data_IF_988330430408
#
_entry.id   IF_988330430408
#
_cell.length_a   1.000
_cell.length_b   1.000
_cell.length_c   1.000
_cell.angle_alpha   90.00
_cell.angle_beta   90.00
_cell.angle_gamma   90.00
#
_symmetry.space_group_name_H-M   'P 1'
#
loop_
_entity.id
_entity.type
_entity.pdbx_description
1 polymer ?
#
# COMPACT_ATOMS: atom_id res chain seq x y z
N UNK A 1 52.84 24.28 -9.19
CA UNK A 1 51.40 23.60 -8.92
C UNK A 1 51.21 22.71 -7.55
N UNK A 2 50.47 24.00 -6.58
CA UNK A 2 50.18 22.95 -5.29
C UNK A 2 48.68 22.48 -5.39
N UNK A 3 49.29 21.02 -5.31
CA UNK A 3 48.41 19.90 -4.63
C UNK A 3 47.54 20.46 -3.31
N UNK A 4 46.43 21.01 -3.26
CA UNK A 4 45.67 20.84 -2.05
C UNK A 4 45.14 19.09 -1.82
N UNK A 5 46.00 19.21 -0.68
CA UNK A 5 45.93 17.37 0.30
C UNK A 5 44.32 18.19 0.76
N UNK A 6 43.46 17.30 0.55
CA UNK A 6 42.15 17.16 0.90
C UNK A 6 42.74 16.57 2.30
N UNK A 7 42.22 17.38 2.79
CA UNK A 7 42.53 16.76 4.65
C UNK A 7 41.85 15.75 5.04
N UNK A 8 42.18 14.64 5.98
CA UNK A 8 40.93 13.37 6.27
C UNK A 8 40.49 13.72 7.44
N UNK A 9 39.33 14.79 7.25
CA UNK A 9 38.70 15.09 8.44
C UNK A 9 37.25 13.56 8.49
N UNK A 10 37.27 13.66 9.52
CA UNK A 10 36.02 12.57 10.21
C UNK A 10 34.62 13.33 9.91
N UNK A 11 34.03 13.12 9.14
CA UNK A 11 32.81 14.25 9.35
C UNK A 11 31.75 13.16 10.09
N UNK A 12 31.73 11.69 10.84
CA UNK A 12 30.97 11.01 11.13
C UNK A 12 31.09 11.09 12.68
N UNK A 13 32.44 11.69 13.37
CA UNK A 13 32.83 11.74 14.39
C UNK A 13 32.99 13.36 15.12
N UNK A 14 32.23 14.31 14.07
CA UNK A 14 32.31 15.47 14.19
C UNK A 14 30.91 15.78 15.17
N UNK A 15 31.08 16.97 16.18
CA UNK A 15 29.33 16.61 16.95
C UNK A 15 28.24 17.52 16.23
N UNK A 16 28.48 17.95 14.88
CA UNK A 16 27.51 18.27 13.91
C UNK A 16 26.99 16.64 13.06
N UNK A 17 25.83 16.14 13.12
CA UNK A 17 25.43 14.78 13.39
C UNK A 17 25.06 14.68 11.33
N UNK A 18 26.00 14.40 10.39
CA UNK A 18 25.66 15.18 8.93
C UNK A 18 24.74 13.95 8.24
N UNK A 19 24.20 13.11 8.97
CA UNK A 19 23.15 11.73 8.38
C UNK A 19 22.08 12.15 9.23
N UNK A 20 20.92 11.30 8.79
CA UNK A 20 19.98 11.42 9.69
C UNK A 20 19.95 10.57 10.62
N UNK A 21 19.16 10.64 11.42
CA UNK A 21 19.32 9.54 12.81
C UNK A 21 19.03 8.03 12.21
N UNK A 22 18.06 8.30 10.95
CA UNK A 22 17.89 6.68 10.78
C UNK A 22 18.66 6.51 9.74
N UNK A 23 20.29 7.02 9.92
CA UNK A 23 20.90 6.60 9.04
C UNK A 23 22.63 6.03 9.71
N UNK A 24 22.89 5.34 9.18
CA UNK A 24 24.52 5.02 8.93
C UNK A 24 25.26 6.19 8.45
N UNK A 25 26.88 6.80 8.51
CA UNK A 25 27.39 7.29 8.25
C UNK A 25 28.74 7.17 7.95
N UNK A 26 29.27 7.01 6.86
CA UNK A 26 30.37 6.21 5.84
C UNK A 26 31.79 7.67 5.93
N UNK A 27 32.66 7.73 6.82
CA UNK A 27 33.43 8.39 6.56
C UNK A 27 34.49 7.97 5.34
N UNK A 28 34.64 8.80 4.48
CA UNK A 28 35.39 8.61 2.83
C UNK A 28 36.10 9.26 2.91
N UNK A 29 37.53 9.31 1.98
CA UNK A 29 39.03 10.06 1.77
C UNK A 29 38.65 11.30 1.67
N UNK A 30 38.35 12.37 2.26
CA UNK A 30 37.97 13.52 2.25
C UNK A 30 36.19 14.18 2.04
N UNK A 31 35.77 13.30 2.32
CA UNK A 31 34.61 13.28 2.48
C UNK A 31 33.52 11.98 3.27
N UNK A 32 32.11 12.25 3.17
CA UNK A 32 31.42 11.00 4.28
C UNK A 32 30.15 11.02 2.81
N UNK A 33 29.82 9.84 3.12
CA UNK A 33 28.19 9.33 2.47
C UNK A 33 27.22 9.12 3.59
N UNK A 34 26.10 9.19 3.09
CA UNK A 34 24.76 8.32 4.15
C UNK A 34 24.26 7.33 3.75
N UNK A 35 23.56 6.28 4.23
CA UNK A 35 22.79 5.17 3.80
C UNK A 35 22.04 5.45 4.88
N UNK A 36 20.77 4.98 4.43
CA UNK A 36 19.68 4.69 5.25
C UNK A 36 19.38 3.49 5.99
N UNK A 37 19.35 3.16 7.34
CA UNK A 37 19.47 2.16 8.11
C UNK A 37 18.56 1.19 7.94
N UNK A 38 18.75 -0.01 7.64
CA UNK A 38 17.69 -1.41 7.37
C UNK A 38 16.01 -1.04 7.98
N UNK A 39 15.16 -1.21 6.90
CA UNK A 39 13.81 -0.56 7.11
C UNK A 39 13.36 1.22 6.88
N UNK A 40 14.77 2.00 6.54
CA UNK A 40 14.06 2.99 6.03
C UNK A 40 14.67 3.34 4.84
N UNK A 41 14.07 3.89 3.97
CA UNK A 41 14.13 4.85 2.77
C UNK A 41 14.61 6.20 2.25
N UNK A 42 15.32 6.35 1.63
CA UNK A 42 15.56 7.63 1.17
C UNK A 42 17.27 8.00 0.65
N UNK A 43 17.60 9.00 0.68
CA UNK A 43 19.25 9.31 0.39
C UNK A 43 20.01 9.78 1.64
N UNK A 44 19.53 9.37 2.83
CA UNK A 44 20.48 8.87 3.90
C UNK A 44 20.78 10.32 4.66
N UNK A 45 20.64 11.20 3.87
CA UNK A 45 20.47 12.30 4.82
C UNK A 45 18.55 12.83 5.07
N UNK A 46 18.07 12.70 4.51
CA UNK A 46 16.24 12.15 4.90
C UNK A 46 16.21 11.05 4.88
N UNK A 47 15.63 9.86 6.02
CA UNK A 47 15.17 8.53 6.15
C UNK A 47 13.87 8.35 6.63
N UNK A 48 13.40 8.07 5.58
CA UNK A 48 11.74 7.90 5.58
C UNK A 48 11.34 6.08 6.15
N UNK A 49 10.56 6.20 7.16
CA UNK A 49 9.62 4.57 7.66
C UNK A 49 9.00 4.35 6.91
N UNK A 50 8.43 3.13 7.06
CA UNK A 50 6.92 2.64 6.87
C UNK A 50 6.44 1.90 8.17
N UNK A 51 5.23 2.18 8.47
CA UNK A 51 4.22 1.93 8.97
C UNK A 51 3.28 0.59 8.75
N UNK A 52 3.27 -0.37 9.40
CA UNK A 52 1.91 -1.15 9.08
C UNK A 52 0.85 -0.63 9.77
N UNK A 53 -0.50 -0.77 8.74
CA UNK A 53 -1.43 -0.32 8.94
C UNK A 53 -2.53 -1.42 8.78
N UNK A 54 -2.70 -2.10 7.89
CA UNK A 54 -3.53 -3.29 7.92
C UNK A 54 -2.58 -4.04 7.37
N UNK A 55 -3.60 -5.42 7.34
CA UNK A 55 -2.95 -6.62 6.46
C UNK A 55 -4.29 -7.66 6.37
N UNK A 56 -4.56 -8.14 4.71
CA UNK A 56 -6.03 -8.52 3.92
C UNK A 56 -5.69 -9.52 3.67
N UNK A 57 -5.90 -10.88 4.93
CA UNK A 57 -5.74 -12.40 4.83
C UNK A 57 -6.65 -12.62 3.62
N UNK A 58 -6.19 -14.58 3.05
CA UNK A 58 -6.97 -15.05 2.34
C UNK A 58 -7.31 -16.35 2.80
N UNK A 59 -6.91 -16.04 4.27
CA UNK A 59 -7.53 -18.09 4.49
C UNK A 59 -7.76 -17.42 6.22
N UNK A 60 -8.67 -16.52 6.58
CA UNK A 60 -9.69 -16.73 7.77
C UNK A 60 -10.53 -16.01 7.55
N UNK A 61 -11.88 -16.04 8.68
CA UNK A 61 -12.94 -15.56 8.17
C UNK A 61 -13.73 -14.31 8.84
N UNK A 62 -12.83 -13.74 9.16
CA UNK A 62 -12.63 -12.22 8.63
C UNK A 62 -12.79 -11.52 7.82
N UNK A 63 -13.78 -10.62 7.31
CA UNK A 63 -13.54 -9.87 6.17
C UNK A 63 -13.81 -8.58 6.16
N UNK A 64 -12.28 -7.30 5.26
CA UNK A 64 -12.58 -6.24 5.11
C UNK A 64 -14.11 -5.60 4.29
N UNK A 65 -14.24 -6.42 3.72
CA UNK A 65 -15.67 -6.54 2.56
C UNK A 65 -16.70 -6.76 3.39
N UNK A 66 -17.32 -6.64 4.81
CA UNK A 66 -18.17 -7.31 5.56
C UNK A 66 -19.31 -5.92 4.95
N UNK A 67 -20.10 -6.45 4.94
CA UNK A 67 -21.76 -5.49 4.82
C UNK A 67 -21.68 -4.41 4.92
N UNK A 68 -21.68 -4.12 6.20
CA UNK A 68 -21.31 -2.60 6.64
C UNK A 68 -20.51 -1.52 6.64
N UNK A 69 -19.36 -2.18 6.04
CA UNK A 69 -18.38 -1.54 5.85
C UNK A 69 -17.29 -0.84 6.97
N UNK A 70 -17.80 -1.44 8.11
CA UNK A 70 -17.28 -1.22 9.20
C UNK A 70 -15.91 -1.30 9.36
N UNK A 71 -15.10 -1.98 8.62
CA UNK A 71 -13.71 -2.14 8.68
C UNK A 71 -12.61 -0.90 8.32
N UNK A 72 -13.66 -0.59 7.09
CA UNK A 72 -13.30 1.33 6.18
C UNK A 72 -13.44 2.31 6.87
N UNK A 73 -14.32 2.05 7.92
CA UNK A 73 -14.98 3.30 8.47
C UNK A 73 -14.92 3.40 9.97
N UNK A 74 -15.39 2.78 10.58
CA UNK A 74 -15.55 2.40 12.15
C UNK A 74 -14.33 2.08 12.76
N UNK A 75 -13.83 0.89 13.11
CA UNK A 75 -12.82 0.13 13.35
C UNK A 75 -12.15 1.33 14.05
N UNK A 76 -12.04 1.10 15.38
CA UNK A 76 -11.42 2.14 16.26
C UNK A 76 -10.72 1.23 17.23
N UNK A 77 -10.59 0.52 17.51
CA UNK A 77 -9.51 -0.91 18.13
C UNK A 77 -8.43 -1.41 17.85
N UNK A 78 -7.33 -1.24 17.82
CA UNK A 78 -6.69 -2.61 17.43
C UNK A 78 -7.24 -3.99 17.13
N UNK A 79 -7.12 -4.75 15.84
CA UNK A 79 -7.35 -6.63 15.65
C UNK A 79 -6.56 -6.86 15.23
N UNK A 80 -6.10 -8.30 15.59
CA UNK A 80 -5.29 -8.90 15.04
C UNK A 80 -3.76 -8.67 15.66
N UNK A 81 -2.60 -9.43 15.02
CA UNK A 81 -1.08 -9.22 15.42
C UNK A 81 -0.46 -8.10 14.58
N UNK A 82 -0.47 -6.91 15.45
CA UNK A 82 0.21 -5.75 14.63
C UNK A 82 1.13 -5.10 14.57
N UNK A 83 1.80 -6.35 15.47
CA UNK A 83 3.86 -6.19 15.58
C UNK A 83 4.27 -7.26 14.85
N UNK A 84 3.53 -8.11 14.27
CA UNK A 84 3.90 -9.50 13.60
C UNK A 84 3.73 -9.04 12.08
N UNK A 85 4.57 -9.15 10.65
CA UNK A 85 3.53 -8.88 9.85
C UNK A 85 3.77 -10.11 9.31
N UNK A 86 4.41 -11.19 9.66
CA UNK A 86 4.12 -12.22 9.18
C UNK A 86 3.27 -13.21 9.19
N UNK A 87 1.93 -13.02 9.80
CA UNK A 87 1.07 -14.00 10.01
C UNK A 87 0.02 -13.52 9.10
N UNK A 88 -0.72 -14.66 8.04
CA UNK A 88 -1.60 -14.73 7.67
C UNK A 88 -2.92 -14.60 8.29
N UNK A 89 -3.50 -13.60 8.79
CA UNK A 89 -4.45 -13.18 9.12
C UNK A 89 -4.81 -11.69 9.20
N UNK A 90 -6.18 -11.44 8.96
CA UNK A 90 -7.12 -10.06 9.28
C UNK A 90 -6.35 -9.36 10.26
N UNK A 91 -5.79 -8.04 10.12
CA UNK A 91 -5.05 -7.14 10.76
C UNK A 91 -5.67 -5.84 10.53
N UNK A 92 -5.65 -4.90 11.78
CA UNK A 92 -6.31 -3.34 11.23
C UNK A 92 -5.33 -2.81 12.88
N UNK A 93 -4.50 -2.07 12.74
CA UNK A 93 -2.95 -1.50 13.53
C UNK A 93 -3.76 0.01 13.89
N UNK A 94 -3.96 0.90 14.63
CA UNK A 94 -4.75 2.14 15.32
C UNK A 94 -3.53 3.26 14.52
N UNK A 95 -2.64 2.45 13.99
CA UNK A 95 -2.36 3.68 12.84
C UNK A 95 -2.70 4.09 11.61
N UNK A 96 -3.31 2.94 11.36
CA UNK A 96 -4.56 3.34 10.69
C UNK A 96 -5.32 4.55 10.26
N UNK A 97 -5.51 4.86 11.33
CA UNK A 97 -6.27 6.24 11.10
C UNK A 97 -5.66 7.13 12.38
N UNK A 98 -4.48 6.93 12.90
CA UNK A 98 -3.58 7.80 13.63
C UNK A 98 -2.24 8.33 13.13
N UNK A 99 -1.82 7.77 12.27
CA UNK A 99 -0.54 7.82 11.46
C UNK A 99 -0.80 8.30 10.34
N UNK A 100 -0.36 9.74 9.97
CA UNK A 100 -0.85 10.52 8.86
C UNK A 100 0.75 10.28 7.69
N UNK A 101 0.47 9.90 6.48
CA UNK A 101 1.80 9.66 5.64
C UNK A 101 1.53 10.33 3.74
N UNK A 102 2.66 9.89 3.40
CA UNK A 102 2.65 10.25 2.37
C UNK A 102 2.39 9.13 0.64
N UNK A 103 3.13 7.97 0.98
CA UNK A 103 3.26 7.12 0.17
C UNK A 103 2.43 5.58 0.72
N UNK A 104 2.17 4.53 -0.03
CA UNK A 104 1.73 3.86 0.30
C UNK A 104 2.46 1.88 -0.34
N UNK A 105 2.69 0.77 0.07
CA UNK A 105 3.51 0.13 -0.12
C UNK A 105 2.67 -1.10 0.39
N UNK A 106 2.53 -2.32 -0.95
CA UNK A 106 2.05 -3.79 -0.15
C UNK A 106 3.29 -4.55 -0.31
N UNK A 107 2.96 -5.40 0.48
CA UNK A 107 3.85 -6.74 0.78
C UNK A 107 2.95 -8.12 0.78
N UNK A 108 3.75 -8.65 1.02
CA UNK A 108 3.12 -10.06 1.26
C UNK A 108 3.49 -10.42 2.76
N UNK A 109 2.68 -11.59 3.61
CA UNK A 109 2.90 -12.05 4.40
C UNK A 109 4.69 -12.92 4.98
N UNK A 110 4.61 -13.94 3.72
CA UNK A 110 5.38 -14.98 3.62
C UNK A 110 6.39 -14.47 3.16
N UNK A 111 6.91 -13.22 2.77
CA UNK A 111 8.43 -12.90 2.14
C UNK A 111 9.10 -11.88 3.80
N UNK A 112 9.84 -12.86 4.13
CA UNK A 112 10.63 -12.30 5.11
C UNK A 112 11.10 -10.75 4.98
N UNK A 113 11.16 -10.26 3.90
CA UNK A 113 11.85 -9.43 3.05
C UNK A 113 11.29 -8.10 3.10
N UNK A 114 9.93 -8.48 3.08
CA UNK A 114 8.68 -7.37 3.07
C UNK A 114 9.20 -6.58 1.78
N UNK A 115 9.71 -7.50 0.12
CA UNK A 115 9.77 -6.97 -0.56
C UNK A 115 8.19 -5.66 -1.33
N UNK A 116 8.79 -4.57 -1.61
CA UNK A 116 7.58 -4.00 -2.04
C UNK A 116 7.10 -4.98 -3.56
N UNK A 117 5.65 -5.24 -3.44
CA UNK A 117 4.97 -5.69 -4.37
C UNK A 117 4.68 -4.40 -5.59
N UNK A 118 4.30 -3.62 -4.29
CA UNK A 118 3.66 -2.28 -5.45
C UNK A 118 3.92 -1.06 -4.52
N UNK A 119 4.56 -0.20 -4.96
CA UNK A 119 4.72 1.62 -3.54
C UNK A 119 4.58 2.51 -4.52
N UNK A 120 3.72 3.29 -4.05
CA UNK A 120 3.01 4.77 -4.60
C UNK A 120 4.39 5.53 -4.76
N UNK A 121 4.39 6.47 -5.93
CA UNK A 121 4.73 8.07 -5.92
C UNK A 121 4.12 9.06 -5.99
N UNK A 122 4.67 10.31 -5.65
CA UNK A 122 3.81 11.66 -6.42
C UNK A 122 2.92 11.77 -4.70
N UNK A 123 3.17 11.57 -3.55
CA UNK A 123 2.42 11.78 -2.45
C UNK A 123 0.90 11.23 -2.49
N UNK A 124 0.61 10.21 -2.76
CA UNK A 124 -0.45 9.12 -2.87
C UNK A 124 -1.72 10.01 -1.88
N UNK A 125 -1.07 9.93 -0.71
CA UNK A 125 -1.43 9.99 1.02
C UNK A 125 -2.17 11.55 0.74
N UNK A 126 -0.96 12.66 0.51
CA UNK A 126 -1.09 13.64 0.81
C UNK A 126 -1.04 14.26 2.53
N UNK A 127 -0.06 13.48 3.13
CA UNK A 127 0.10 13.99 4.39
C UNK A 127 -1.43 13.34 5.03
N UNK A 128 -2.05 12.52 4.28
CA UNK A 128 -3.79 12.09 5.27
C UNK A 128 -3.25 10.91 6.06
N UNK A 129 -3.83 10.47 6.80
CA UNK A 129 -3.89 9.07 7.54
C UNK A 129 -4.52 8.18 6.38
N UNK A 130 -4.78 6.94 6.13
CA UNK A 130 -5.35 6.42 5.52
C UNK A 130 -7.08 6.23 5.18
N UNK A 131 -7.04 5.70 7.02
CA UNK A 131 -8.54 6.36 6.58
C UNK A 131 -8.62 7.28 6.19
N UNK A 132 -8.37 8.48 6.50
CA UNK A 132 -8.94 9.86 6.20
C UNK A 132 -9.00 9.65 4.49
N UNK A 133 -8.07 9.21 3.92
CA UNK A 133 -7.84 9.25 2.21
C UNK A 133 -8.83 8.23 1.73
N UNK A 134 -9.08 7.25 2.25
CA UNK A 134 -10.73 6.06 1.87
C UNK A 134 -11.91 7.35 2.52
N UNK A 135 -12.16 7.66 3.48
CA UNK A 135 -13.32 8.45 3.71
C UNK A 135 -13.78 9.52 3.10
N UNK A 136 -12.35 10.33 2.52
CA UNK A 136 -12.66 11.54 1.81
C UNK A 136 -13.10 11.61 0.13
N UNK A 137 -13.58 10.38 -0.09
CA UNK A 137 -14.28 10.06 -1.39
C UNK A 137 -15.68 9.53 -1.48
N UNK A 138 -16.29 9.40 0.13
CA UNK A 138 -17.36 9.28 0.31
C UNK A 138 -17.84 8.13 1.64
N UNK A 139 -19.09 8.33 2.06
CA UNK A 139 -19.96 7.36 2.73
C UNK A 139 -20.36 6.39 1.99
N UNK A 140 -20.02 4.91 1.98
CA UNK A 140 -20.55 3.73 1.10
C UNK A 140 -20.91 2.69 2.25
N UNK A 141 -21.24 2.70 3.13
CA UNK A 141 -21.56 1.82 4.25
C UNK A 141 -23.20 1.79 3.88
N UNK A 142 -23.34 0.38 4.59
CA UNK A 142 -24.93 -0.04 4.56
C UNK A 142 -25.07 0.01 2.86
N UNK A 143 -24.27 -0.65 2.03
CA UNK A 143 -24.72 -1.22 0.80
C UNK A 143 -24.90 -0.15 -0.56
N UNK A 144 -24.31 1.29 0.14
CA UNK A 144 -24.42 2.23 -0.97
C UNK A 144 -23.59 1.95 -1.85
N UNK A 145 -23.79 1.91 -3.71
CA UNK A 145 -23.07 2.32 -4.35
C UNK A 145 -22.38 3.11 -4.33
N UNK A 146 -20.85 2.93 -4.86
CA UNK A 146 -19.73 3.76 -4.56
C UNK A 146 -19.37 5.11 -5.80
N UNK A 147 -19.34 4.14 -7.03
CA UNK A 147 -19.16 4.43 -8.51
C UNK A 147 -19.89 3.88 -9.37
N UNK A 148 -19.83 4.68 -10.44
CA UNK A 148 -20.48 3.81 -12.29
C UNK A 148 -18.91 4.00 -13.04
N UNK A 149 -18.34 3.18 -13.31
CA UNK A 149 -17.37 3.36 -14.64
C UNK A 149 -16.49 4.48 -14.29
N UNK A 150 -15.66 4.56 -12.65
CA UNK A 150 -14.73 5.19 -12.39
C UNK A 150 -14.00 4.39 -11.28
N UNK A 151 -12.82 5.30 -11.07
CA UNK A 151 -12.09 5.55 -9.76
C UNK A 151 -12.13 6.58 -9.51
N UNK A 152 -12.52 6.88 -8.25
CA UNK A 152 -13.09 7.97 -7.23
C UNK A 152 -11.55 8.75 -6.92
N UNK A 153 -10.38 8.26 -7.15
CA UNK A 153 -8.91 8.61 -7.23
C UNK A 153 -7.89 7.69 -7.90
N UNK A 154 -6.88 8.21 -7.67
CA UNK A 154 -5.88 7.11 -8.62
C UNK A 154 -4.34 8.20 -8.05
N UNK A 155 -3.56 7.10 -8.01
CA UNK A 155 -2.22 6.83 -7.38
C UNK A 155 -1.23 6.01 -8.79
N UNK A 156 -0.34 6.63 -8.73
CA UNK A 156 1.18 6.36 -9.52
C UNK A 156 1.95 5.19 -8.91
N UNK A 157 2.26 4.25 -9.38
CA UNK A 157 3.23 2.99 -8.65
C UNK A 157 3.63 2.62 -9.55
N UNK A 158 5.10 2.24 -8.55
CA UNK A 158 6.39 0.98 -9.12
C UNK A 158 5.70 -0.32 -8.51
N UNK A 159 5.93 -1.35 -9.56
CA UNK A 159 6.08 -2.98 -9.69
C UNK A 159 7.43 -3.26 -9.00
N UNK A 160 7.26 -4.13 -8.16
CA UNK A 160 8.37 -5.16 -7.74
C UNK A 160 8.48 -6.18 -6.83
N UNK A 161 9.10 -7.10 -6.57
CA UNK A 161 9.42 -8.29 -6.05
C UNK A 161 8.56 -9.40 -6.91
N UNK A 162 7.76 -9.97 -6.07
CA UNK A 162 6.56 -11.38 -6.55
C UNK A 162 5.67 -11.32 -7.10
N UNK A 163 5.13 -9.49 -7.84
CA UNK A 163 4.03 -9.32 -7.86
C UNK A 163 3.12 -9.63 -9.35
N UNK A 164 3.95 -10.48 -10.25
CA UNK A 164 3.59 -11.44 -10.82
C UNK A 164 3.21 -12.62 -10.78
N UNK A 165 2.98 -12.85 -9.43
CA UNK A 165 2.27 -14.35 -9.27
C UNK A 165 1.87 -14.00 -7.61
N UNK A 166 1.48 -12.87 -7.20
CA UNK A 166 0.15 -12.36 -6.38
C UNK A 166 -1.06 -12.64 -6.57
N UNK A 167 -1.69 -12.96 -6.22
CA UNK A 167 -3.46 -12.58 -6.53
C UNK A 167 -3.85 -11.18 -6.17
N UNK A 168 -4.36 -10.39 -7.01
CA UNK A 168 -4.47 -9.30 -7.10
C UNK A 168 -4.35 -8.32 -8.06
N UNK A 169 -2.88 -8.61 -8.61
CA UNK A 169 -1.89 -7.69 -9.38
C UNK A 169 -2.05 -8.56 -10.70
N UNK A 170 -3.09 -9.31 -11.40
CA UNK A 170 -3.07 -9.91 -12.53
C UNK A 170 -3.33 -8.85 -13.58
N UNK A 171 -3.48 -7.32 -13.14
CA UNK A 171 -3.86 -6.31 -14.11
C UNK A 171 -2.92 -5.16 -14.27
N UNK A 172 -1.95 -5.62 -13.69
CA UNK A 172 -0.47 -4.91 -12.90
C UNK A 172 -0.05 -4.37 -14.33
N UNK A 173 0.20 -5.02 -15.46
CA UNK A 173 0.80 -5.04 -16.98
C UNK A 173 -0.58 -4.25 -18.16
N UNK A 174 -1.49 -4.77 -17.77
CA UNK A 174 -2.20 -3.99 -18.14
C UNK A 174 -2.78 -2.68 -18.91
N UNK A 175 -3.11 -1.99 -19.16
CA UNK A 175 -3.92 -0.42 -19.67
C UNK A 175 -5.29 -0.81 -20.47
N UNK A 176 -5.71 -0.23 -19.39
CA UNK A 176 -7.54 0.07 -19.61
C UNK A 176 -7.91 1.22 -20.07
N UNK A 177 -9.00 1.42 -20.34
CA UNK A 177 -9.72 2.79 -20.19
C UNK A 177 -10.16 3.40 -19.08
N UNK A 178 -10.33 2.21 -18.44
CA UNK A 178 -10.81 2.84 -16.49
C UNK A 178 -9.64 3.21 -15.78
N UNK A 179 -8.74 2.92 -16.12
CA UNK A 179 -7.18 3.01 -15.74
C UNK A 179 -6.36 2.60 -16.58
N UNK A 180 -4.72 2.79 -16.55
CA UNK A 180 -3.54 2.59 -16.85
C UNK A 180 -2.98 1.81 -15.91
N UNK A 181 -2.14 0.34 -16.56
CA UNK A 181 -0.92 -0.57 -15.54
C UNK A 181 -0.47 0.42 -14.34
N UNK A 182 -0.11 1.30 -14.37
CA UNK A 182 0.91 1.81 -13.35
C UNK A 182 0.41 2.52 -12.13
N UNK A 183 -0.85 2.09 -11.51
CA UNK A 183 -1.98 2.72 -11.18
C UNK A 183 -2.16 2.56 -10.17
N UNK A 184 -2.59 2.22 -8.62
CA UNK A 184 -3.90 2.32 -8.08
C UNK A 184 -5.06 2.84 -8.32
N UNK A 185 -5.74 2.95 -8.08
CA UNK A 185 -7.15 2.99 -8.09
C UNK A 185 -8.11 3.18 -6.59
N UNK A 186 -8.66 4.09 -6.49
CA UNK A 186 -9.39 4.25 -4.69
C UNK A 186 -11.11 3.93 -5.52
N UNK A 187 -11.81 3.52 -4.82
CA UNK A 187 -13.34 3.19 -5.07
C UNK A 187 -13.85 2.81 -6.46
N UNK A 188 -12.89 1.90 -6.95
CA UNK A 188 -13.05 2.02 -8.42
C UNK A 188 -14.58 0.71 -8.90
N UNK A 189 -15.32 1.02 -10.12
CA UNK A 189 -15.89 0.63 -10.51
C UNK A 189 -16.39 0.25 -11.90
N UNK A 190 -16.52 -0.69 -12.69
CA UNK A 190 -16.94 -0.94 -13.87
C UNK A 190 -18.28 -1.64 -14.38
N UNK A 191 -19.05 -1.05 -15.42
CA UNK A 191 -20.00 -1.66 -16.03
C UNK A 191 -21.31 -1.67 -14.78
N UNK A 192 -22.11 -2.36 -14.96
CA UNK A 192 -23.34 -3.18 -14.25
C UNK A 192 -22.11 -4.40 -13.54
N UNK A 193 -20.92 -4.14 -13.21
CA UNK A 193 -20.13 -5.21 -12.41
C UNK A 193 -19.48 -4.96 -10.94
N UNK A 194 -18.27 -5.44 -10.76
CA UNK A 194 -17.77 -5.73 -9.86
C UNK A 194 -17.01 -4.66 -9.78
N UNK A 195 -16.36 -4.56 -8.46
CA UNK A 195 -15.65 -3.35 -8.08
C UNK A 195 -14.10 -3.77 -6.88
N UNK A 196 -13.71 -2.79 -6.61
CA UNK A 196 -12.87 -2.61 -5.72
C UNK A 196 -12.83 -1.27 -5.04
N UNK A 197 -12.52 -1.55 -3.48
CA UNK A 197 -11.92 -0.57 -2.66
C UNK A 197 -10.99 0.33 -3.22
N UNK A 198 -9.38 -0.77 -3.38
CA UNK A 198 -8.33 -0.76 -3.62
C UNK A 198 -8.21 -1.16 -5.02
N UNK A 199 -8.02 -0.81 -6.34
CA UNK A 199 -7.96 -1.50 -7.65
C UNK A 199 -6.29 -1.49 -8.04
N UNK A 200 -5.90 -1.95 -8.39
CA UNK A 200 -4.32 -2.18 -8.40
C UNK A 200 -4.19 -2.85 -10.05
N UNK A 201 -3.59 -1.77 -10.26
CA UNK A 201 -3.42 -2.26 -12.28
C UNK A 201 -4.14 -1.45 -13.14
N UNK A 202 -4.46 -1.94 -14.07
CA UNK A 202 -5.47 -1.22 -15.20
C UNK A 202 -6.77 -2.00 -15.12
N UNK A 203 -7.81 -1.19 -15.33
CA UNK A 203 -9.54 -1.70 -15.38
C UNK A 203 -10.09 -1.32 -16.77
N UNK A 204 -11.05 -1.87 -16.54
CA UNK A 204 -12.35 -1.14 -17.95
C UNK A 204 -12.40 -2.89 -18.78
N UNK A 205 -12.71 -2.52 -19.78
CA UNK A 205 -13.08 -3.55 -20.57
C UNK A 205 -12.03 -4.54 -21.42
N UNK A 206 -10.83 -4.01 -21.34
CA UNK A 206 -9.71 -4.67 -21.88
C UNK A 206 -8.73 -5.44 -20.64
N UNK A 207 -9.05 -5.12 -19.84
CA UNK A 207 -8.33 -5.28 -18.53
C UNK A 207 -9.27 -6.25 -16.99
N UNK A 208 -10.26 -6.65 -18.32
CA UNK A 208 -10.96 -7.88 -17.00
C UNK A 208 -11.72 -6.77 -15.94
N UNK A 209 -12.37 -5.82 -15.99
CA UNK A 209 -13.07 -5.14 -14.94
C UNK A 209 -12.43 -4.33 -14.17
N UNK A 210 -12.57 -4.45 -13.04
CA UNK A 210 -12.80 -3.23 -11.72
C UNK A 210 -12.61 -4.26 -10.61
N UNK A 211 -12.54 -5.35 -10.62
CA UNK A 211 -12.75 -6.43 -9.59
C UNK A 211 -11.64 -7.15 -8.95
N UNK A 212 -9.98 -6.71 -9.00
CA UNK A 212 -9.10 -6.67 -8.35
C UNK A 212 -8.49 -5.82 -8.12
N UNK A 213 -7.36 -6.10 -6.86
CA UNK A 213 -6.68 -5.36 -6.16
C UNK A 213 -7.02 -5.97 -4.04
N UNK A 214 -7.59 -4.97 -3.72
CA UNK A 214 -7.54 -5.29 -2.09
C UNK A 214 -9.28 -4.45 -2.10
N UNK A 215 -10.09 -5.44 -1.28
CA UNK A 215 -11.43 -4.93 -0.80
C UNK A 215 -12.33 -5.27 -2.68
N UNK A 216 -12.15 -6.58 -2.81
CA UNK A 216 -12.97 -7.05 -4.05
C UNK A 216 -14.49 -7.01 -3.95
N UNK A 217 -15.71 -6.48 -4.82
CA UNK A 217 -16.93 -6.89 -4.21
C UNK A 217 -17.60 -7.80 -5.93
N UNK A 218 -18.14 -9.13 -5.13
CA UNK A 218 -18.96 -9.22 -7.02
C UNK A 218 -20.08 -9.25 -6.84
N UNK A 219 -20.57 -8.36 -6.31
CA UNK A 219 -22.16 -7.81 -6.59
C UNK A 219 -22.36 -6.84 -7.64
N UNK A 220 -23.73 -7.28 -8.57
CA UNK A 220 -23.85 -6.24 -9.41
C UNK A 220 -23.59 -4.72 -9.25
N UNK A 221 -23.70 -4.31 -8.37
CA UNK A 221 -22.64 -2.89 -8.24
C UNK A 221 -22.16 -2.86 -6.91
N UNK A 222 -20.85 -1.99 -7.42
CA UNK A 222 -19.78 -1.75 -6.65
C UNK A 222 -20.00 -1.42 -5.17
N UNK A 223 -20.54 -2.37 -3.87
CA UNK A 223 -20.86 -1.98 -2.91
C UNK A 223 -20.88 -2.68 -1.84
N UNK A 224 -20.74 -2.40 -0.31
CA UNK A 224 -21.07 -3.76 0.82
C UNK A 224 -22.10 -4.21 0.36
N UNK A 225 -22.10 -4.92 -0.29
CA UNK A 225 -23.30 -5.84 -0.28
C UNK A 225 -22.93 -7.60 -0.45
N UNK A 226 -24.25 -8.25 0.44
CA UNK A 226 -23.89 -9.86 0.67
C UNK A 226 -23.83 -10.32 -0.49
N UNK A 227 -22.51 -10.73 -1.10
CA UNK A 227 -21.95 -11.94 -2.23
C UNK A 227 -20.62 -11.58 -1.73
N UNK A 228 -20.16 -13.10 -2.00
CA UNK A 228 -18.60 -13.26 -1.97
C UNK A 228 -17.48 -12.20 -1.84
N UNK A 229 -17.39 -12.24 -0.54
CA UNK A 229 -16.67 -11.26 0.17
C UNK A 229 -15.06 -11.31 -0.26
N UNK A 230 -14.23 -10.68 -0.70
CA UNK A 230 -12.70 -11.14 -0.98
C UNK A 230 -11.54 -9.98 -0.28
N UNK A 231 -11.04 -10.44 0.57
CA UNK A 231 -9.99 -9.33 0.96
C UNK A 231 -8.99 -8.64 -0.01
N UNK A 232 -9.07 -9.79 -1.01
CA UNK A 232 -7.67 -9.01 -2.56
C UNK A 232 -7.93 -10.42 -2.72
N UNK A 233 -8.22 -10.12 -4.32
CA UNK A 233 -7.79 -11.10 -5.63
C UNK A 233 -8.08 -10.46 -6.77
N UNK A 234 -8.16 -11.65 -7.82
CA UNK A 234 -8.84 -11.49 -8.79
C UNK A 234 -10.08 -12.41 -9.35
N UNK A 235 -11.15 -12.28 -9.59
CA UNK A 235 -12.15 -12.78 -10.13
C UNK A 235 -12.76 -13.90 -9.06
N UNK A 236 -12.55 -13.32 -7.21
CA UNK A 236 -12.93 -14.29 -6.61
C UNK A 236 -11.84 -15.45 -6.67
N UNK A 237 -10.65 -15.40 -7.32
CA UNK A 237 -9.98 -16.68 -6.84
C UNK A 237 -8.55 -16.47 -5.94
N UNK A 238 -8.20 -17.41 -5.13
CA UNK A 238 -7.12 -17.47 -4.04
C UNK A 238 -6.36 -18.55 -4.95
N UNK A 239 -4.80 -18.35 -5.09
CA UNK A 239 -4.30 -19.79 -5.72
C UNK A 239 -3.34 -20.10 -4.36
N UNK A 240 -3.27 -19.31 -3.23
CA UNK A 240 -2.15 -19.98 -2.01
C UNK A 240 -2.37 -19.31 -1.11
N UNK A 241 -1.97 -19.68 -0.04
CA UNK A 241 -2.04 -19.19 1.54
C UNK A 241 -1.28 -18.15 2.19
N UNK A 242 -1.72 -16.81 2.05
CA UNK A 242 -1.21 -15.47 2.58
C UNK A 242 -1.80 -14.47 2.36
N UNK A 243 -1.55 -13.29 3.22
CA UNK A 243 -1.79 -12.42 3.20
C UNK A 243 -1.54 -11.32 2.66
N UNK A 244 -1.91 -9.52 2.29
CA UNK A 244 -1.15 -8.53 1.72
C UNK A 244 -0.95 -7.50 2.79
N UNK A 245 0.25 -7.04 3.24
CA UNK A 245 0.45 -6.27 4.26
C UNK A 245 0.20 -4.99 3.62
N UNK A 246 -0.16 -3.90 4.24
CA UNK A 246 -0.38 -2.41 3.76
C UNK A 246 0.29 -1.52 4.36
N UNK A 247 1.21 -0.83 4.00
CA UNK A 247 2.10 -0.18 4.91
C UNK A 247 2.05 1.37 4.74
N UNK A 248 2.13 2.25 4.89
CA UNK A 248 2.09 3.71 5.00
C UNK A 248 3.97 4.15 5.08
N UNK A 249 4.04 5.34 4.63
CA UNK A 249 5.29 6.38 4.87
C UNK A 249 5.25 6.92 5.84
N UNK A 250 6.24 7.36 6.59
CA UNK A 250 6.05 8.46 7.42
C UNK A 250 7.52 9.45 8.10
#
# INVERSE_FOLDING_TARGET
MFRLKKEYIDECSTSIRPCDINADCHNTNGSYSCSCKSGFFGNGKTCTGWTLIARFSNSDGKNWMRDDGKWWYDQQIATGATNDPSVNNDMISTAFWSVSGNEIKITRSDDPSHTPLLQTTGNCLGGQTFRSKITSYGEFRNGKVWASHRCLGTCTVHYGGQYKSTDGFQQAECNGNLQSANKIGFWCDWSSGDGSVMMIGGGGSSCYRADHGVGITEANEASFVYSYEHDFGFDSHTSQSYSLNLWISY
#
